data_IF_073739025776
#
_entry.id   IF_073739025776
#
_cell.length_a   1.000
_cell.length_b   1.000
_cell.length_c   1.000
_cell.angle_alpha   90.00
_cell.angle_beta   90.00
_cell.angle_gamma   90.00
#
_symmetry.space_group_name_H-M   'P 1'
#
loop_
_entity.id
_entity.type
_entity.pdbx_description
1 polymer ?
#
# COMPACT_ATOMS: atom_id res chain seq x y z
N UNK A 1 8.37 -12.57 -16.11
CA UNK A 1 8.14 -11.26 -15.49
C UNK A 1 7.86 -11.00 -13.99
N UNK A 2 8.17 -10.04 -13.32
CA UNK A 2 7.97 -10.39 -11.78
C UNK A 2 6.32 -9.87 -11.45
N UNK A 3 5.81 -10.12 -10.56
CA UNK A 3 4.64 -9.92 -10.14
C UNK A 3 4.43 -9.02 -9.16
N UNK A 4 3.51 -7.99 -9.06
CA UNK A 4 3.20 -7.66 -7.90
C UNK A 4 1.78 -7.48 -8.00
N UNK A 5 1.07 -7.69 -6.20
CA UNK A 5 0.06 -7.34 -6.46
C UNK A 5 0.01 -5.67 -5.71
N UNK A 6 -1.05 -4.75 -5.95
CA UNK A 6 -0.99 -3.63 -5.16
C UNK A 6 -2.75 -3.23 -5.32
N UNK A 7 -2.82 -3.03 -3.67
CA UNK A 7 -4.15 -2.65 -3.14
C UNK A 7 -4.28 -0.89 -3.01
N UNK A 8 -5.62 -0.76 -3.77
CA UNK A 8 -6.00 0.59 -3.82
C UNK A 8 -5.20 1.62 -4.62
N UNK A 9 -5.39 0.42 -6.15
CA UNK A 9 -4.49 1.08 -7.07
C UNK A 9 -5.55 1.89 -8.04
N UNK A 10 -6.48 2.21 -8.03
CA UNK A 10 -7.39 3.17 -8.88
C UNK A 10 -7.09 4.31 -9.07
N UNK A 11 -6.21 4.70 -8.06
CA UNK A 11 -5.68 6.34 -7.44
C UNK A 11 -4.82 6.44 -6.58
N UNK A 12 -3.93 7.89 -6.99
CA UNK A 12 -3.22 8.26 -6.07
C UNK A 12 -2.02 7.42 -6.17
N UNK A 13 -0.92 6.84 -4.97
CA UNK A 13 0.36 6.78 -4.59
C UNK A 13 0.21 4.85 -5.78
N UNK A 14 -1.02 4.49 -5.43
CA UNK A 14 -1.20 2.55 -5.82
C UNK A 14 -0.99 2.79 -7.38
N UNK A 15 -1.70 3.85 -7.92
CA UNK A 15 -1.99 3.83 -9.42
C UNK A 15 -0.35 4.55 -9.98
N UNK A 16 -0.01 5.48 -9.27
CA UNK A 16 1.24 6.24 -9.33
C UNK A 16 2.62 4.73 -9.91
N UNK A 17 2.59 4.13 -8.62
CA UNK A 17 3.56 2.87 -8.31
C UNK A 17 2.83 2.03 -8.98
N UNK A 18 2.02 1.65 -9.80
CA UNK A 18 1.49 0.62 -9.99
C UNK A 18 2.21 0.94 -11.99
N UNK A 19 1.48 1.99 -12.48
CA UNK A 19 2.59 2.88 -13.62
C UNK A 19 3.74 2.87 -13.56
N UNK A 20 4.59 3.03 -12.62
CA UNK A 20 6.19 2.85 -12.58
C UNK A 20 6.50 1.27 -12.46
N UNK A 21 5.99 0.53 -12.12
CA UNK A 21 6.15 -1.35 -11.60
C UNK A 21 5.98 -1.58 -13.41
N UNK A 22 4.60 -1.26 -14.14
CA UNK A 22 4.11 -1.74 -15.63
C UNK A 22 5.54 -1.30 -16.80
N UNK A 23 5.82 0.06 -16.86
CA UNK A 23 7.19 0.40 -16.93
C UNK A 23 8.25 -0.60 -16.97
N UNK A 24 8.60 -0.77 -16.08
CA UNK A 24 9.65 -1.41 -15.69
C UNK A 24 9.27 -3.23 -16.35
N UNK A 25 8.35 -3.29 -16.71
CA UNK A 25 8.06 -4.89 -16.96
C UNK A 25 7.12 -6.36 -16.25
N UNK A 26 6.96 -5.25 -14.85
CA UNK A 26 6.16 -5.99 -14.17
C UNK A 26 4.71 -6.54 -14.54
N UNK A 27 4.34 -7.50 -14.47
CA UNK A 27 2.84 -8.01 -14.49
C UNK A 27 2.14 -7.68 -12.79
N UNK A 28 0.71 -7.52 -13.25
CA UNK A 28 0.30 -6.68 -12.50
C UNK A 28 -0.85 -7.11 -11.64
N UNK A 29 -1.53 -7.26 -10.13
CA UNK A 29 -3.13 -7.68 -9.96
C UNK A 29 -3.13 -5.98 -9.03
N UNK A 30 -4.17 -5.29 -9.72
CA UNK A 30 -4.65 -4.28 -9.28
C UNK A 30 -5.82 -4.68 -8.55
N UNK A 31 -5.87 -4.33 -6.79
CA UNK A 31 -7.54 -3.71 -6.46
C UNK A 31 -8.02 -2.88 -6.20
N UNK A 32 -9.12 -2.58 -6.77
CA UNK A 32 -9.59 -1.42 -5.61
C UNK A 32 -11.23 -1.66 -5.42
N UNK A 33 -12.30 -0.81 -4.94
CA UNK A 33 -13.06 -0.90 -4.92
C UNK A 33 -14.39 -0.22 -6.02
N UNK A 34 -13.92 0.27 -6.98
CA UNK A 34 -14.33 0.59 -7.29
C UNK A 34 -14.06 0.20 -9.14
N UNK A 35 -14.99 -0.55 -9.33
CA UNK A 35 -14.51 -1.56 -10.39
C UNK A 35 -14.20 -0.54 -11.87
N UNK A 36 -14.97 0.25 -12.44
CA UNK A 36 -15.34 0.90 -13.67
C UNK A 36 -13.41 1.69 -13.77
N UNK A 37 -13.21 2.24 -12.44
CA UNK A 37 -11.67 3.39 -12.62
C UNK A 37 -10.92 2.40 -12.45
N UNK A 38 -10.61 1.22 -11.89
CA UNK A 38 -9.68 -0.11 -11.76
C UNK A 38 -9.03 -0.59 -12.99
N UNK A 39 -10.44 -0.57 -13.84
CA UNK A 39 -10.75 -1.14 -15.01
C UNK A 39 -9.96 -0.01 -16.05
N UNK A 40 -10.51 0.89 -16.20
CA UNK A 40 -9.41 2.36 -16.67
C UNK A 40 -8.14 1.77 -16.49
N UNK A 41 -7.64 2.36 -15.22
CA UNK A 41 -6.60 1.80 -14.93
C UNK A 41 -5.37 1.16 -15.40
N UNK A 42 -5.68 -0.13 -15.46
CA UNK A 42 -5.14 -1.57 -15.65
C UNK A 42 -4.97 -1.60 -17.34
N UNK A 43 -6.12 -0.86 -18.05
CA UNK A 43 -6.30 -0.93 -19.59
C UNK A 43 -4.76 0.10 -19.90
N UNK A 44 -4.75 1.51 -19.59
CA UNK A 44 -4.04 1.98 -19.36
C UNK A 44 -2.36 1.69 -18.65
N UNK A 45 -2.04 0.90 -18.11
CA UNK A 45 -1.18 0.06 -17.37
C UNK A 45 -0.51 -0.92 -18.87
N UNK A 46 -1.63 -1.96 -19.27
CA UNK A 46 -1.12 -2.41 -20.20
C UNK A 46 -0.82 -2.44 -21.51
N UNK A 47 -0.67 -1.12 -21.61
CA UNK A 47 -0.28 -0.64 -22.97
C UNK A 47 1.58 -0.46 -22.73
N UNK A 48 1.77 -0.46 -21.97
CA UNK A 48 3.64 -0.91 -21.50
C UNK A 48 3.71 -2.50 -21.73
N UNK A 49 2.78 -3.24 -22.24
CA UNK A 49 3.16 -4.67 -22.85
C UNK A 49 3.57 -5.70 -21.76
N UNK A 50 2.91 -4.82 -20.20
CA UNK A 50 2.63 -6.24 -19.73
C UNK A 50 1.48 -6.67 -18.91
N UNK A 51 1.00 -8.00 -18.64
CA UNK A 51 -0.02 -8.45 -17.90
C UNK A 51 -0.43 -7.44 -17.00
N UNK A 52 -1.68 -7.47 -16.77
CA UNK A 52 -2.39 -6.17 -15.56
C UNK A 52 -3.82 -7.03 -15.96
N UNK A 53 -4.06 -7.56 -14.02
CA UNK A 53 -5.10 -7.94 -13.99
C UNK A 53 -6.22 -6.93 -12.61
N UNK A 54 -7.39 -6.70 -13.48
CA UNK A 54 -8.23 -5.51 -12.33
C UNK A 54 -8.92 -6.98 -11.74
N UNK A 55 -9.08 -6.35 -10.40
CA UNK A 55 -9.69 -7.57 -9.54
C UNK A 55 -10.38 -6.17 -8.81
N UNK A 56 -11.81 -6.10 -8.96
CA UNK A 56 -12.21 -5.03 -7.97
C UNK A 56 -13.17 -5.69 -6.56
N UNK A 57 -12.97 -5.00 -5.55
CA UNK A 57 -13.58 -5.60 -4.39
C UNK A 57 -12.89 -4.49 -3.01
N UNK A 58 -13.21 -5.43 -1.87
CA UNK A 58 -13.00 -4.90 -0.64
C UNK A 58 -11.63 -6.03 -0.25
N UNK A 59 -10.58 -5.02 0.17
CA UNK A 59 -9.55 -6.10 0.99
C UNK A 59 -9.76 -6.63 2.20
N UNK A 60 -10.90 -6.09 3.11
CA UNK A 60 -11.46 -6.51 4.65
C UNK A 60 -12.20 -8.03 4.39
N UNK A 61 -12.75 -8.35 2.91
CA UNK A 61 -13.42 -9.46 2.50
C UNK A 61 -11.95 -10.64 1.78
N UNK A 62 -12.63 -11.79 2.74
CA UNK A 62 -11.07 -12.95 2.81
C UNK A 62 -11.60 -13.54 1.86
N UNK A 63 -12.71 -13.75 1.06
CA UNK A 63 -12.33 -14.44 -0.67
C UNK A 63 -12.07 -13.46 -1.53
N UNK A 64 -12.38 -11.87 -1.57
CA UNK A 64 -11.61 -10.95 -2.28
C UNK A 64 -9.91 -11.19 -1.79
N UNK A 65 -9.49 -11.16 -1.10
CA UNK A 65 -8.10 -11.51 -0.74
C UNK A 65 -7.52 -13.05 -2.10
N UNK A 66 -8.25 -14.07 -1.78
CA UNK A 66 -7.87 -15.18 -2.04
C UNK A 66 -8.08 -14.62 -3.50
N UNK A 67 -9.17 -13.99 -4.27
CA UNK A 67 -9.19 -13.85 -5.90
C UNK A 67 -7.80 -13.26 -6.11
N UNK A 68 -7.31 -11.97 -5.60
CA UNK A 68 -6.39 -11.53 -5.83
C UNK A 68 -4.91 -12.44 -5.49
N UNK A 69 -4.76 -12.99 -4.42
CA UNK A 69 -3.49 -13.99 -4.74
C UNK A 69 -3.78 -15.56 -5.80
N UNK A 70 -5.16 -15.84 -5.94
CA UNK A 70 -5.27 -16.41 -7.13
C UNK A 70 -4.55 -15.95 -8.63
N UNK A 71 -5.18 -14.56 -8.71
CA UNK A 71 -4.84 -14.07 -9.85
C UNK A 71 -3.55 -13.64 -9.84
N UNK A 72 -2.85 -13.67 -8.92
CA UNK A 72 -0.94 -13.48 -9.48
C UNK A 72 -0.79 -14.76 -9.51
N UNK A 73 -1.03 -15.94 -8.47
CA UNK A 73 -1.04 -17.00 -9.66
C UNK A 73 -1.03 -17.92 -10.58
N UNK A 74 -1.91 -17.08 -11.29
CA UNK A 74 -1.97 -17.27 -12.32
C UNK A 74 -1.14 -16.39 -13.67
N UNK A 75 -0.76 -15.52 -13.19
CA UNK A 75 0.66 -14.33 -13.76
C UNK A 75 2.01 -15.43 -13.71
N UNK A 76 2.08 -16.17 -12.38
CA UNK A 76 3.10 -16.58 -12.39
C UNK A 76 3.60 -16.65 -10.87
N UNK A 77 2.73 -16.02 -9.97
CA UNK A 77 3.52 -15.66 -7.96
C UNK A 77 3.45 -14.45 -8.18
N UNK A 78 3.84 -13.99 -6.37
CA UNK A 78 3.79 -12.53 -6.45
C UNK A 78 5.91 -12.76 -5.74
N UNK A 79 6.07 -11.60 -6.26
CA UNK A 79 7.46 -11.28 -5.93
C UNK A 79 7.56 -9.56 -4.93
N UNK A 80 6.00 -9.09 -5.07
CA UNK A 80 6.01 -7.82 -4.23
C UNK A 80 4.60 -7.87 -3.83
N UNK A 81 4.11 -7.10 -2.65
CA UNK A 81 2.96 -7.33 -2.39
C UNK A 81 3.23 -5.97 -1.76
N UNK A 82 1.89 -5.03 -2.49
CA UNK A 82 1.89 -3.62 -1.45
C UNK A 82 0.72 -3.89 -1.04
N UNK A 83 0.88 -3.53 0.03
CA UNK A 83 -0.94 -2.69 1.00
C UNK A 83 -0.31 -1.54 0.61
N UNK A 84 -1.22 -0.96 0.27
CA UNK A 84 -0.98 0.65 0.03
C UNK A 84 -3.04 1.05 0.27
N UNK A 85 -3.66 0.29 0.47
CA UNK A 85 -5.44 0.65 0.53
C UNK A 85 -5.24 1.22 2.28
N UNK A 86 -6.09 1.85 2.08
CA UNK A 86 -5.78 3.25 3.48
C UNK A 86 -7.40 3.26 3.87
N UNK A 87 -7.58 3.32 5.02
CA UNK A 87 -9.14 4.29 5.64
C UNK A 87 -8.58 4.83 7.02
N UNK A 88 -8.78 6.02 6.85
CA UNK A 88 -8.86 7.16 7.55
C UNK A 88 -9.60 6.91 8.81
N UNK A 89 -10.60 6.30 9.23
CA UNK A 89 -12.11 5.90 10.26
C UNK A 89 -13.10 7.21 10.44
N UNK A 90 -12.14 8.67 10.21
CA UNK A 90 -13.09 9.87 10.07
C UNK A 90 -12.83 10.65 9.51
N UNK A 91 -13.78 11.06 8.60
CA UNK A 91 -13.60 12.46 7.35
C UNK A 91 -14.57 13.49 7.76
N UNK A 92 -13.64 14.62 7.96
CA UNK A 92 -12.59 14.96 8.62
C UNK A 92 -12.00 14.23 8.99
N UNK A 93 -11.02 14.02 9.82
CA UNK A 93 -10.51 13.71 11.03
C UNK A 93 -10.74 14.49 11.76
N UNK A 94 -10.77 13.80 13.27
CA UNK A 94 -10.87 14.35 14.89
C UNK A 94 -10.54 14.30 15.53
N UNK A 95 -10.80 15.01 16.70
CA UNK A 95 -10.33 14.54 17.98
C UNK A 95 -10.66 13.08 18.69
N UNK A 96 -9.75 12.44 19.76
CA UNK A 96 -10.57 11.09 20.19
C UNK A 96 -11.48 11.42 20.82
N UNK A 97 -11.62 12.68 21.59
CA UNK A 97 -12.93 12.41 22.42
C UNK A 97 -13.84 12.74 21.24
N UNK A 98 -14.02 12.83 19.77
CA UNK A 98 -15.26 12.62 18.84
C UNK A 98 -14.87 11.70 17.69
N UNK A 99 -13.67 10.84 18.16
CA UNK A 99 -13.49 9.71 17.29
C UNK A 99 -14.89 8.58 17.68
N UNK A 100 -15.54 8.42 16.11
CA UNK A 100 -16.29 7.09 16.49
C UNK A 100 -15.49 6.04 17.00
N UNK A 101 -16.02 4.59 17.39
CA UNK A 101 -15.33 3.45 17.66
C UNK A 101 -15.59 2.68 16.71
N UNK A 102 -17.05 2.92 15.63
CA UNK A 102 -16.80 1.84 14.19
C UNK A 102 -15.34 2.80 13.27
N UNK A 103 -15.52 4.05 13.39
CA UNK A 103 -14.42 4.43 12.73
C UNK A 103 -13.06 4.05 13.29
N UNK A 104 -12.85 3.69 14.13
CA UNK A 104 -11.61 3.36 14.63
C UNK A 104 -10.99 1.72 14.26
N UNK A 105 -12.23 1.35 14.27
CA UNK A 105 -12.87 -0.36 14.10
C UNK A 105 -12.29 -0.55 12.48
N UNK A 106 -12.95 0.46 11.70
CA UNK A 106 -13.24 0.41 10.34
C UNK A 106 -11.44 0.78 9.87
N UNK A 107 -10.14 1.58 10.03
CA UNK A 107 -9.29 1.61 10.11
C UNK A 107 -8.48 0.87 10.13
N UNK A 108 -8.69 -0.13 11.75
CA UNK A 108 -7.79 -0.87 11.70
C UNK A 108 -8.48 -2.19 10.99
N UNK A 109 -9.03 -2.25 10.36
CA UNK A 109 -9.97 -3.47 9.56
C UNK A 109 -9.30 -3.41 8.64
N UNK A 110 -9.21 -1.99 7.83
CA UNK A 110 -8.73 -1.96 6.66
C UNK A 110 -7.00 -1.99 6.68
N UNK A 111 -6.44 -1.22 7.52
CA UNK A 111 -4.92 -0.90 7.12
C UNK A 111 -3.72 -1.97 7.69
N UNK A 112 -4.69 -2.67 9.03
CA UNK A 112 -4.00 -3.75 9.76
C UNK A 112 -4.52 -5.21 9.45
N UNK A 113 -5.90 -5.39 9.38
CA UNK A 113 -6.44 -6.86 9.59
C UNK A 113 -6.43 -7.45 8.13
N UNK A 114 -6.57 -6.06 7.30
CA UNK A 114 -6.72 -6.79 5.58
C UNK A 114 -5.34 -6.70 5.33
N UNK A 115 -4.29 -6.28 5.37
CA UNK A 115 -2.95 -6.14 5.29
C UNK A 115 -2.84 -7.53 5.59
N UNK A 116 -2.80 -8.26 7.11
CA UNK A 116 -1.85 -9.14 7.41
C UNK A 116 -2.59 -10.16 6.87
N UNK A 117 -3.91 -10.48 6.72
CA UNK A 117 -4.83 -11.52 5.87
C UNK A 117 -4.13 -11.53 4.91
N UNK A 118 -4.25 -10.67 3.35
CA UNK A 118 -3.23 -10.83 2.31
C UNK A 118 -1.88 -11.41 2.45
N UNK A 119 -0.91 -10.67 3.41
CA UNK A 119 0.59 -11.03 3.65
C UNK A 119 0.13 -12.84 4.11
N UNK A 120 -0.74 -13.04 4.79
CA UNK A 120 -0.86 -14.58 5.12
C UNK A 120 -0.89 -15.82 3.66
N UNK A 121 -2.01 -14.65 3.25
CA UNK A 121 -2.31 -15.75 1.78
C UNK A 121 -1.56 -15.50 0.28
N UNK A 122 -0.49 -14.56 0.72
CA UNK A 122 0.36 -14.59 -0.13
C UNK A 122 1.59 -14.90 -0.06
N UNK A 123 2.21 -15.00 1.57
CA UNK A 123 3.11 -15.66 2.02
C UNK A 123 4.07 -17.09 1.28
N UNK A 124 3.47 -18.20 0.62
CA UNK A 124 3.30 -19.28 0.42
C UNK A 124 3.99 -19.09 -1.46
N UNK A 125 3.56 -17.75 -1.81
CA UNK A 125 4.19 -17.06 -3.31
C UNK A 125 5.63 -16.49 -3.09
N UNK A 126 5.20 -15.67 -1.73
CA UNK A 126 6.34 -15.08 -1.93
C UNK A 126 7.43 -15.82 -1.43
N UNK A 127 7.30 -16.32 -0.31
CA UNK A 127 8.60 -17.60 -0.34
C UNK A 127 8.90 -18.10 -1.34
N UNK A 128 8.36 -18.84 -2.85
CA UNK A 128 9.02 -19.36 -3.76
C UNK A 128 8.99 -18.37 -4.59
N UNK A 129 9.06 -17.18 -4.50
CA UNK A 129 9.69 -16.13 -5.44
C UNK A 129 11.30 -16.17 -5.37
N UNK A 130 11.73 -16.50 -4.57
CA UNK A 130 12.84 -16.38 -4.24
C UNK A 130 13.73 -14.97 -4.03
N UNK A 131 12.63 -13.87 -4.14
CA UNK A 131 13.38 -12.57 -4.22
C UNK A 131 11.88 -11.64 -3.36
N UNK A 132 11.04 -12.47 -2.88
CA UNK A 132 9.82 -11.83 -2.46
C UNK A 132 10.20 -10.41 -1.64
N UNK A 133 8.72 -9.47 -1.92
CA UNK A 133 8.95 -8.33 -0.97
C UNK A 133 7.40 -8.04 -0.56
N UNK A 134 7.94 -7.36 0.65
CA UNK A 134 6.29 -7.01 1.16
C UNK A 134 6.07 -5.48 1.67
N UNK A 135 5.36 -4.60 0.76
CA UNK A 135 5.79 -2.97 0.85
C UNK A 135 4.54 -2.43 2.06
N UNK A 136 4.38 -2.19 2.77
CA UNK A 136 3.27 -1.77 3.73
C UNK A 136 3.27 -0.65 3.62
N UNK A 137 2.49 0.58 2.96
CA UNK A 137 2.37 2.00 3.24
C UNK A 137 2.34 2.55 4.58
N UNK A 138 3.17 3.04 4.88
CA UNK A 138 2.87 3.44 6.53
C UNK A 138 2.63 5.37 6.62
N UNK A 139 2.39 5.48 7.34
CA UNK A 139 2.38 7.34 7.77
C UNK A 139 3.62 7.82 8.82
N UNK A 140 4.47 9.01 8.81
CA UNK A 140 4.88 9.93 10.09
C UNK A 140 3.67 10.03 11.39
N UNK A 141 2.28 9.78 11.11
CA UNK A 141 1.26 10.06 12.04
C UNK A 141 1.12 8.43 12.86
N UNK A 142 1.92 7.49 11.91
CA UNK A 142 2.71 6.21 12.99
C UNK A 142 3.10 6.36 14.06
N UNK A 143 4.41 6.98 13.56
CA UNK A 143 5.68 7.13 14.49
C UNK A 143 5.25 8.28 15.90
N UNK A 144 4.54 9.98 15.18
CA UNK A 144 4.82 11.31 15.61
C UNK A 144 3.02 11.16 15.85
N UNK A 145 3.15 12.41 16.80
CA UNK A 145 1.68 12.35 17.83
C UNK A 145 0.99 13.76 17.16
N UNK A 146 0.27 13.75 15.73
CA UNK A 146 -0.52 15.00 15.36
C UNK A 146 -2.01 14.92 16.15
N UNK A 147 -2.63 15.92 16.64
CA UNK A 147 -3.54 16.45 16.77
C UNK A 147 -4.73 16.11 15.95
N UNK A 148 -5.77 15.40 16.02
CA UNK A 148 -6.96 14.79 14.99
C UNK A 148 -6.50 13.37 14.61
N UNK A 149 -5.45 12.92 14.84
CA UNK A 149 -4.85 11.90 13.72
C UNK A 149 -4.84 10.49 14.56
N UNK A 150 -5.47 10.49 16.13
CA UNK A 150 -5.05 9.44 16.63
C UNK A 150 -5.80 8.20 16.24
N UNK A 151 -6.86 7.88 15.55
CA UNK A 151 -7.24 6.78 15.37
C UNK A 151 -6.26 6.11 13.71
N UNK A 152 -6.50 7.23 12.66
CA UNK A 152 -5.25 6.72 11.83
C UNK A 152 -4.28 6.29 11.94
N UNK A 153 -3.46 7.35 12.87
CA UNK A 153 -2.09 7.33 13.65
C UNK A 153 -1.98 5.70 14.41
N UNK A 154 -2.87 5.24 15.13
CA UNK A 154 -2.66 3.87 16.02
C UNK A 154 -2.98 3.08 14.83
N UNK A 155 -3.53 3.13 13.72
CA UNK A 155 -3.80 1.94 13.01
C UNK A 155 -2.31 1.94 11.96
N UNK A 156 -1.55 3.13 12.06
CA UNK A 156 -0.23 3.31 11.13
C UNK A 156 0.83 2.30 12.05
N UNK A 157 0.49 2.99 13.35
CA UNK A 157 1.42 2.45 14.15
C UNK A 157 1.62 0.95 14.41
N UNK A 158 0.28 0.87 14.14
CA UNK A 158 0.19 -1.49 14.26
C UNK A 158 0.49 -1.67 13.41
N UNK A 159 0.52 -1.33 11.87
CA UNK A 159 0.82 -1.81 10.45
C UNK A 159 2.55 -1.67 10.78
N UNK A 160 3.02 -0.80 11.43
CA UNK A 160 4.87 -0.65 11.28
C UNK A 160 5.30 -2.22 12.04
N UNK A 161 4.75 -1.89 13.15
CA UNK A 161 4.71 -3.61 14.27
C UNK A 161 4.59 -4.54 13.49
N UNK A 162 4.22 -4.98 12.92
CA UNK A 162 3.37 -6.14 12.14
C UNK A 162 4.25 -5.48 11.11
N UNK A 163 4.73 -5.15 10.37
CA UNK A 163 6.06 -5.26 9.51
C UNK A 163 6.96 -5.56 10.33
N UNK A 164 7.50 -4.23 11.18
CA UNK A 164 8.77 -4.94 11.79
C UNK A 164 8.66 -6.58 12.42
N UNK A 165 7.73 -7.05 12.78
CA UNK A 165 7.47 -8.62 13.11
C UNK A 165 7.49 -9.70 11.88
N UNK A 166 7.10 -9.43 11.07
CA UNK A 166 6.86 -10.49 9.75
C UNK A 166 8.39 -10.38 8.97
N UNK A 167 9.17 -9.25 9.51
CA UNK A 167 10.76 -8.94 9.03
C UNK A 167 11.84 -10.03 9.60
N UNK A 168 11.26 -10.55 11.23
CA UNK A 168 11.97 -11.41 11.78
C UNK A 168 11.41 -12.65 12.26
N UNK A 169 10.45 -12.63 11.80
CA UNK A 169 10.19 -13.87 11.15
C UNK A 169 10.10 -14.58 9.64
N UNK A 170 10.62 -13.90 8.84
CA UNK A 170 10.75 -14.19 7.56
C UNK A 170 11.88 -13.48 6.53
N UNK A 171 13.15 -13.61 7.48
CA UNK A 171 14.21 -13.48 6.98
C UNK A 171 14.85 -13.42 5.67
N UNK A 172 14.16 -14.23 5.05
CA UNK A 172 14.03 -14.94 3.30
C UNK A 172 13.54 -13.81 2.35
N UNK A 173 12.60 -13.00 3.04
CA UNK A 173 11.80 -11.93 2.46
C UNK A 173 12.22 -10.48 2.56
N UNK A 174 12.25 -9.65 2.10
CA UNK A 174 12.26 -7.75 2.64
C UNK A 174 11.09 -7.60 3.06
N UNK A 175 10.61 -7.07 3.68
CA UNK A 175 9.55 -5.99 4.84
C UNK A 175 10.12 -4.88 4.83
N UNK A 176 9.16 -3.92 4.27
CA UNK A 176 9.68 -2.31 4.00
C UNK A 176 8.61 -1.48 4.69
N UNK A 177 8.13 -0.91 5.64
CA UNK A 177 7.15 -0.10 6.31
C UNK A 177 7.76 1.17 5.72
N UNK A 178 6.66 1.92 5.11
CA UNK A 178 7.11 3.15 3.93
C UNK A 178 6.02 3.77 4.39
N UNK A 179 7.11 5.50 4.88
CA UNK A 179 6.26 6.75 4.78
C UNK A 179 6.32 7.28 3.99
N UNK A 180 5.02 7.95 2.78
CA UNK A 180 5.56 8.59 1.60
C UNK A 180 5.63 9.57 1.90
N UNK A 181 5.20 10.75 3.22
CA UNK A 181 4.79 11.81 3.60
C UNK A 181 3.38 12.33 2.94
N UNK A 182 3.69 13.14 3.21
CA UNK A 182 2.19 14.03 2.71
C UNK A 182 2.43 14.21 1.20
N UNK A 183 1.00 13.99 0.28
CA UNK A 183 0.84 13.87 -1.30
C UNK A 183 -0.72 14.03 -1.41
N UNK A 184 -0.90 15.11 -2.56
CA UNK A 184 -1.63 15.76 -2.84
C UNK A 184 -2.95 14.24 -3.73
N UNK A 185 -3.50 13.85 -2.37
CA UNK A 185 -4.10 12.73 -2.75
C UNK A 185 -5.92 13.16 -1.98
N UNK A 186 -6.57 12.28 -2.81
CA UNK A 186 -8.30 12.15 -2.13
C UNK A 186 -7.97 11.94 -0.55
N UNK A 187 -7.33 11.24 -0.15
CA UNK A 187 -7.36 10.48 1.25
C UNK A 187 -6.99 11.99 1.96
N UNK A 188 -5.90 12.30 1.79
CA UNK A 188 -4.98 13.45 2.09
C UNK A 188 -5.80 14.81 2.39
N UNK A 189 -7.13 15.47 1.36
CA UNK A 189 -8.23 16.05 1.02
C UNK A 189 -9.13 15.24 2.12
N UNK A 190 -9.39 14.26 2.18
CA UNK A 190 -10.31 14.05 3.29
C UNK A 190 -10.00 14.18 4.55
N UNK A 191 -8.86 13.89 4.58
CA UNK A 191 -8.16 13.79 6.25
C UNK A 191 -8.34 15.57 6.55
N UNK A 192 -7.95 16.14 6.30
CA UNK A 192 -7.82 17.59 6.69
C UNK A 192 -8.10 18.86 5.12
N UNK A 193 -9.65 19.04 4.76
CA UNK A 193 -10.43 19.58 3.69
C UNK A 193 -10.20 21.15 3.89
N UNK A 194 -9.74 21.60 4.87
CA UNK A 194 -9.34 22.89 5.23
C UNK A 194 -7.90 23.43 5.00
N UNK A 195 -7.19 22.41 4.31
CA UNK A 195 -5.27 22.78 3.97
C UNK A 195 -5.42 23.08 2.42
N UNK A 196 -5.24 24.14 2.31
CA UNK A 196 -5.03 24.15 0.98
C UNK A 196 -3.89 24.78 0.37
N UNK A 197 -3.12 24.31 0.95
CA UNK A 197 -1.86 24.43 1.24
C UNK A 197 -1.18 23.11 -0.24
N UNK A 198 -0.36 22.98 -0.88
CA UNK A 198 -0.21 22.54 -1.87
C UNK A 198 0.55 21.34 -2.03
N UNK A 199 0.44 19.74 -1.77
CA UNK A 199 1.18 18.71 -1.85
C UNK A 199 1.95 18.41 -2.63
N UNK A 200 2.94 17.75 -2.66
CA UNK A 200 3.64 16.99 -3.78
C UNK A 200 2.80 16.02 -4.59
N UNK A 201 2.84 15.68 -5.73
CA UNK A 201 2.35 14.72 -6.60
C UNK A 201 2.44 13.00 -5.95
N UNK A 202 1.70 12.22 -5.71
CA UNK A 202 2.04 10.77 -5.42
C UNK A 202 3.29 10.31 -6.72
N UNK A 203 3.43 10.76 -7.94
CA UNK A 203 4.65 10.44 -9.00
C UNK A 203 6.11 10.51 -8.56
N UNK A 204 5.63 11.71 -7.93
CA UNK A 204 7.04 12.48 -7.03
C UNK A 204 7.84 11.66 -6.30
N UNK A 205 7.42 10.81 -5.27
CA UNK A 205 7.76 10.32 -4.18
C UNK A 205 7.96 8.31 -5.04
N UNK A 206 7.24 7.92 -5.96
CA UNK A 206 7.55 7.03 -6.53
C UNK A 206 8.80 6.35 -6.67
N UNK A 207 10.06 7.73 -7.23
CA UNK A 207 11.19 6.87 -7.10
C UNK A 207 12.14 6.27 -5.60
N UNK A 208 11.50 7.25 -4.67
CA UNK A 208 11.74 6.40 -3.18
C UNK A 208 11.20 5.01 -3.26
N UNK A 209 10.28 4.62 -3.80
CA UNK A 209 9.91 3.43 -3.46
C UNK A 209 10.42 2.49 -4.41
N UNK A 210 10.50 2.57 -5.49
CA UNK A 210 11.55 2.07 -6.50
C UNK A 210 12.97 2.01 -5.98
N UNK A 211 13.89 2.93 -5.43
CA UNK A 211 14.98 2.41 -4.80
C UNK A 211 14.83 1.29 -3.89
N UNK A 212 13.35 1.42 -3.23
CA UNK A 212 13.65 0.08 -2.13
C UNK A 212 13.24 -1.74 -2.68
N UNK A 213 12.63 -0.81 -3.97
CA UNK A 213 12.04 -2.70 -4.49
C UNK A 213 13.64 -2.67 -5.74
N UNK A 214 14.12 -2.28 -6.36
CA UNK A 214 15.50 -2.39 -7.17
C UNK A 214 16.53 -2.55 -6.14
N UNK A 215 16.88 -1.76 -5.14
CA UNK A 215 18.34 -1.92 -4.58
C UNK A 215 17.66 -2.81 -3.25
N UNK A 216 16.60 -3.66 -2.82
CA UNK A 216 16.71 -4.52 -2.25
C UNK A 216 17.40 -4.53 -0.35
N UNK A 217 17.12 -2.85 -0.20
CA UNK A 217 17.90 -2.73 1.23
C UNK A 217 17.29 -3.66 2.32
N UNK A 218 17.71 -3.30 3.57
CA UNK A 218 16.88 -4.45 4.84
C UNK A 218 15.88 -3.99 4.91
N UNK A 219 15.37 -4.89 5.57
CA UNK A 219 13.57 -5.01 6.22
C UNK A 219 14.15 -3.55 7.44
N UNK A 220 12.88 -2.93 7.38
CA UNK A 220 12.87 -2.07 8.14
C UNK A 220 11.59 -0.76 7.64
N UNK A 221 11.67 0.25 8.28
CA UNK A 221 10.79 1.39 8.50
C UNK A 221 11.52 3.08 7.62
N UNK A 222 11.19 3.32 6.42
CA UNK A 222 11.56 3.73 5.81
C UNK A 222 11.03 5.31 5.76
N UNK A 223 11.38 6.39 5.32
CA UNK A 223 10.88 7.76 4.40
C UNK A 223 10.89 8.05 3.39
N UNK A 224 9.90 7.93 2.37
CA UNK A 224 10.40 8.28 1.08
C UNK A 224 11.33 10.02 0.95
N UNK A 225 11.02 10.93 1.81
CA UNK A 225 11.73 12.18 1.88
C UNK A 225 13.57 12.11 1.89
N UNK A 226 13.43 10.94 2.89
CA UNK A 226 14.85 10.73 2.97
C UNK A 226 15.38 9.79 2.17
N UNK A 227 14.45 8.59 1.51
CA UNK A 227 15.34 7.99 0.35
C UNK A 227 15.38 8.70 -0.83
N UNK A 228 14.78 9.89 -1.10
CA UNK A 228 15.13 11.11 -1.87
C UNK A 228 16.19 11.75 -2.00
N UNK A 229 16.52 12.12 -0.60
CA UNK A 229 17.89 12.47 -0.81
C UNK A 229 19.05 11.73 -1.05
N UNK A 230 18.96 11.32 -0.31
CA UNK A 230 19.90 9.82 -0.36
C UNK A 230 20.84 9.79 -1.61
N UNK A 231 21.87 10.39 -2.24
CA UNK A 231 22.52 10.09 -3.45
C UNK A 231 23.21 8.86 -3.43
#
# INVERSE_FOLDING_TARGET
MPVAIITGASKGLGRALGAALAERGWDLVLDARTAEVLKETAKELSACGTRVEAVPGDVTDAGHRAELVAAARALGGVDLLVNNASALGAEPLVRLEGLALDGLRRALEVNVVAALGLIQEALPLLRASGAGAVLDVSSDAGAEAYETWGGYGASKAALDQLSAVLAEEEPGLRVWAVDPGDMGTDLYAAAVPEDDDPRPSPESVVPAFLRLIEGRPASGRYGAPSLLEAR
#
